data_IF_235572001174
#
_entry.id   IF_235572001174
#
_cell.length_a   1.000
_cell.length_b   1.000
_cell.length_c   1.000
_cell.angle_alpha   90.00
_cell.angle_beta   90.00
_cell.angle_gamma   90.00
#
_symmetry.space_group_name_H-M   'P 1'
#
loop_
_entity.id
_entity.type
_entity.pdbx_description
1 polymer ?
#
# COMPACT_ATOMS: atom_id res chain seq x y z
N UNK A 1 8.59 13.04 -33.88
CA UNK A 1 8.79 12.17 -33.10
C UNK A 1 9.25 11.99 -31.99
N UNK A 2 9.39 12.89 -30.86
CA UNK A 2 10.07 12.91 -29.74
C UNK A 2 10.30 11.39 -29.28
N UNK A 3 11.23 10.50 -29.73
CA UNK A 3 11.53 9.07 -28.98
C UNK A 3 11.25 9.31 -27.64
N UNK A 4 10.17 9.60 -26.69
CA UNK A 4 10.22 9.69 -25.50
C UNK A 4 11.24 8.26 -24.52
N UNK A 5 11.83 9.08 -23.65
CA UNK A 5 12.74 7.66 -22.52
C UNK A 5 11.73 7.36 -22.00
N UNK A 6 10.22 6.88 -22.23
CA UNK A 6 9.53 6.40 -21.16
C UNK A 6 8.35 5.83 -21.90
N UNK A 7 7.61 4.86 -21.70
CA UNK A 7 6.85 4.32 -21.73
C UNK A 7 5.24 4.55 -20.89
N UNK A 8 4.93 5.60 -20.75
CA UNK A 8 3.77 5.60 -19.70
C UNK A 8 2.70 5.02 -20.06
N UNK A 9 1.98 4.65 -21.33
CA UNK A 9 0.91 3.59 -21.28
C UNK A 9 1.02 2.26 -21.11
N UNK A 10 2.50 1.81 -21.51
CA UNK A 10 2.64 0.16 -21.17
C UNK A 10 2.23 0.10 -19.79
N UNK A 11 2.90 1.10 -19.07
CA UNK A 11 2.78 1.07 -17.32
C UNK A 11 1.31 1.44 -16.78
N UNK A 12 0.68 2.42 -17.41
CA UNK A 12 -0.94 2.69 -17.17
C UNK A 12 -1.62 1.22 -17.75
N UNK A 13 -1.40 0.54 -18.65
CA UNK A 13 -2.02 -0.90 -19.59
C UNK A 13 -1.78 -1.71 -17.99
N UNK A 14 -0.26 -2.07 -17.33
CA UNK A 14 -0.23 -2.79 -17.15
C UNK A 14 -0.77 -3.10 -15.22
N UNK A 15 -1.11 -1.51 -14.83
CA UNK A 15 -1.63 -1.06 -13.36
C UNK A 15 -3.23 -1.62 -13.50
N UNK A 16 -3.67 -1.04 -14.74
CA UNK A 16 -4.85 -1.82 -14.84
C UNK A 16 -5.37 -3.60 -15.06
N UNK A 17 -4.23 -3.71 -15.81
CA UNK A 17 -4.50 -5.47 -15.45
C UNK A 17 -4.23 -5.91 -14.30
N UNK A 18 -3.12 -5.12 -13.19
CA UNK A 18 -2.36 -6.10 -12.34
C UNK A 18 -4.15 -5.42 -10.62
N UNK A 19 -4.65 -4.41 -11.27
CA UNK A 19 -6.31 -3.90 -10.53
C UNK A 19 -7.12 -5.18 -11.17
N UNK A 20 -6.94 -5.42 -11.90
CA UNK A 20 -8.13 -6.07 -12.57
C UNK A 20 -8.03 -7.73 -11.62
N UNK A 21 -6.55 -8.21 -12.11
CA UNK A 21 -6.09 -9.64 -12.08
C UNK A 21 -6.72 -10.20 -9.92
N UNK A 22 -5.79 -8.66 -9.29
CA UNK A 22 -5.88 -9.09 -7.70
C UNK A 22 -7.63 -8.96 -6.98
N UNK A 23 -8.44 -7.92 -8.18
CA UNK A 23 -9.94 -8.15 -7.67
C UNK A 23 -10.93 -9.38 -7.58
N UNK A 24 -10.31 -9.54 -8.98
CA UNK A 24 -10.96 -11.16 -9.51
C UNK A 24 -10.65 -12.25 -8.83
N UNK A 25 -9.14 -12.45 -8.56
CA UNK A 25 -8.58 -13.50 -7.28
C UNK A 25 -9.19 -13.34 -6.15
N UNK A 26 -9.25 -12.31 -5.73
CA UNK A 26 -9.35 -11.77 -4.19
C UNK A 26 -11.19 -12.16 -3.94
N UNK A 27 -12.46 -11.78 -5.03
CA UNK A 27 -13.22 -11.68 -5.84
C UNK A 27 -13.94 -13.20 -4.82
N UNK A 28 -13.36 -13.80 -6.25
CA UNK A 28 -13.45 -15.57 -6.30
C UNK A 28 -12.95 -15.94 -4.82
N UNK A 29 -11.80 -15.80 -3.93
CA UNK A 29 -11.54 -16.22 -2.87
C UNK A 29 -12.89 -15.88 -1.76
N UNK A 30 -13.25 -14.31 -1.41
CA UNK A 30 -13.88 -14.19 -0.85
C UNK A 30 -15.40 -14.62 -1.12
N UNK A 31 -15.83 -14.86 -2.22
CA UNK A 31 -17.24 -15.36 -2.91
C UNK A 31 -18.23 -14.27 -3.10
N UNK A 32 -17.79 -13.13 -3.09
CA UNK A 32 -17.92 -11.78 -3.82
C UNK A 32 -17.66 -10.89 -4.49
N UNK A 33 -18.07 -10.49 -5.24
CA UNK A 33 -17.20 -9.78 -6.60
C UNK A 33 -17.09 -8.32 -5.85
N UNK A 34 -15.79 -7.42 -6.30
CA UNK A 34 -15.77 -6.08 -5.88
C UNK A 34 -16.61 -5.18 -6.92
N UNK A 35 -17.39 -4.03 -6.39
CA UNK A 35 -18.01 -3.77 -7.13
C UNK A 35 -17.26 -2.39 -7.88
N UNK A 36 -17.26 -2.21 -8.76
CA UNK A 36 -16.81 -1.32 -9.90
C UNK A 36 -17.17 0.26 -9.59
N UNK A 37 -16.14 1.30 -9.51
CA UNK A 37 -16.36 2.83 -9.39
C UNK A 37 -15.47 3.95 -10.01
N UNK A 38 -16.00 3.66 -11.87
CA UNK A 38 -15.01 4.23 -12.08
C UNK A 38 -15.25 5.77 -12.53
N UNK A 39 -14.19 6.95 -12.46
CA UNK A 39 -14.56 8.27 -12.28
C UNK A 39 -13.72 8.57 -13.04
N UNK A 40 -13.92 9.87 -13.28
CA UNK A 40 -13.28 11.05 -14.26
C UNK A 40 -13.08 12.30 -13.48
N UNK A 41 -12.13 13.13 -13.86
CA UNK A 41 -12.07 14.55 -13.05
C UNK A 41 -12.51 15.41 -13.58
N UNK A 42 -13.62 16.17 -13.61
CA UNK A 42 -14.75 17.06 -14.06
C UNK A 42 -13.32 18.56 -14.69
N UNK A 43 -13.57 18.56 -16.17
CA UNK A 43 -12.57 19.53 -16.73
C UNK A 43 -12.82 21.58 -15.98
N UNK A 44 -11.78 21.53 -15.94
CA UNK A 44 -11.64 22.87 -14.98
C UNK A 44 -10.62 22.55 -13.09
N UNK A 45 -10.75 21.21 -13.23
CA UNK A 45 -10.29 21.13 -11.42
C UNK A 45 -8.97 21.25 -11.93
N UNK A 46 -7.97 21.70 -10.78
CA UNK A 46 -6.66 21.61 -10.55
C UNK A 46 -5.90 20.18 -11.11
N UNK A 47 -6.36 19.21 -10.82
CA UNK A 47 -6.19 17.79 -11.05
C UNK A 47 -7.04 17.36 -12.62
N UNK A 48 -6.14 16.95 -13.59
CA UNK A 48 -6.86 16.22 -14.68
C UNK A 48 -6.96 14.56 -14.38
N UNK A 49 -7.71 13.62 -15.45
CA UNK A 49 -7.77 12.39 -15.21
C UNK A 49 -9.05 11.67 -14.74
N UNK A 50 -8.66 10.53 -14.53
CA UNK A 50 -9.20 9.74 -13.80
C UNK A 50 -9.15 8.48 -13.34
N UNK A 51 -9.82 7.38 -12.55
CA UNK A 51 -9.51 6.19 -12.02
C UNK A 51 -10.35 5.05 -11.64
N UNK A 52 -10.12 4.31 -11.45
CA UNK A 52 -11.19 3.18 -10.94
C UNK A 52 -10.84 2.53 -9.61
N UNK A 53 -12.09 2.91 -8.80
CA UNK A 53 -11.91 1.90 -7.18
C UNK A 53 -12.95 0.84 -8.03
N UNK A 54 -12.30 -0.31 -7.50
CA UNK A 54 -12.57 -1.80 -6.96
C UNK A 54 -12.90 -1.96 -5.38
N UNK A 55 -14.16 -1.43 -4.79
CA UNK A 55 -14.58 -2.03 -3.54
C UNK A 55 -15.11 -3.53 -3.06
N UNK A 56 -14.99 -4.14 -2.14
CA UNK A 56 -15.73 -5.01 -1.71
C UNK A 56 -15.97 -4.36 0.16
N UNK A 57 -17.55 -4.50 0.80
CA UNK A 57 -17.49 -4.34 1.84
C UNK A 57 -18.76 -5.43 2.14
N UNK A 58 -18.22 -6.15 3.43
CA UNK A 58 -18.95 -6.64 3.98
C UNK A 58 -19.14 -7.97 3.26
N UNK A 59 -18.20 -8.63 3.18
CA UNK A 59 -17.88 -9.93 2.08
C UNK A 59 -18.04 -10.96 2.97
N UNK A 60 -17.75 -12.22 2.67
CA UNK A 60 -17.68 -13.30 3.69
C UNK A 60 -16.85 -13.32 4.64
N UNK A 61 -15.11 -13.05 4.02
CA UNK A 61 -13.91 -13.33 4.29
C UNK A 61 -13.80 -11.34 4.41
N UNK A 62 -13.34 -10.90 3.58
CA UNK A 62 -13.30 -9.25 3.98
C UNK A 62 -14.19 -8.54 4.16
N UNK A 63 -14.14 -7.93 5.52
CA UNK A 63 -14.77 -7.21 5.87
C UNK A 63 -14.68 -5.71 5.34
N UNK A 64 -13.95 -5.20 4.69
CA UNK A 64 -13.43 -4.27 3.97
C UNK A 64 -12.40 -4.56 2.97
N UNK A 65 -12.62 -4.74 1.54
CA UNK A 65 -11.48 -4.61 1.02
C UNK A 65 -11.16 -3.17 -0.11
N UNK A 66 -10.39 -2.57 -0.84
CA UNK A 66 -10.30 -1.48 -1.44
C UNK A 66 -9.38 -1.72 -2.27
N UNK A 67 -9.44 -1.56 -3.76
CA UNK A 67 -8.19 -1.43 -4.66
C UNK A 67 -8.25 -0.34 -5.83
N UNK A 68 -7.80 0.59 -5.50
CA UNK A 68 -7.99 1.56 -6.05
C UNK A 68 -7.07 1.78 -7.93
N UNK A 69 -7.03 2.09 -8.57
CA UNK A 69 -6.42 2.72 -9.60
C UNK A 69 -6.82 4.07 -9.72
N UNK A 70 -5.56 4.86 -9.82
CA UNK A 70 -5.40 6.18 -10.52
C UNK A 70 -4.70 7.18 -11.66
N UNK A 71 -4.69 8.01 -12.24
CA UNK A 71 -3.91 7.98 -13.63
C UNK A 71 -4.24 9.63 -13.42
N UNK A 72 -3.49 10.38 -13.03
CA UNK A 72 -3.97 12.03 -12.61
C UNK A 72 -2.77 13.04 -12.91
N UNK A 73 -2.92 13.52 -13.56
CA UNK A 73 -2.16 14.90 -13.85
C UNK A 73 -2.15 16.27 -13.39
N UNK A 74 -1.40 17.37 -13.26
CA UNK A 74 -1.42 18.50 -12.90
C UNK A 74 -0.64 19.67 -13.37
N UNK A 75 -0.96 20.70 -13.53
CA UNK A 75 0.21 21.54 -14.21
C UNK A 75 1.43 22.11 -13.22
N UNK A 76 1.33 21.55 -12.00
CA UNK A 76 2.32 21.80 -11.19
C UNK A 76 2.24 20.59 -10.20
N UNK A 77 3.72 20.44 -9.74
CA UNK A 77 4.02 19.69 -8.83
C UNK A 77 3.80 19.93 -7.10
N UNK A 78 2.55 19.22 -6.82
CA UNK A 78 2.21 19.61 -5.26
C UNK A 78 4.34 19.72 -4.18
N UNK A 79 3.48 20.35 -3.64
CA UNK A 79 4.89 20.97 -2.46
C UNK A 79 5.06 19.86 -1.59
N UNK A 80 4.75 19.04 -1.51
CA UNK A 80 4.77 17.42 -0.85
C UNK A 80 5.68 16.85 -1.64
N UNK A 81 5.52 16.68 -2.86
CA UNK A 81 6.43 16.03 -3.97
C UNK A 81 7.79 16.59 -4.55
N UNK A 82 7.65 18.35 -4.23
CA UNK A 82 8.79 18.88 -4.79
C UNK A 82 9.72 19.50 -3.66
N UNK A 83 9.19 19.32 -2.14
CA UNK A 83 9.68 19.34 -0.57
C UNK A 83 11.25 18.62 -1.00
N UNK A 84 11.22 17.38 -1.46
CA UNK A 84 12.46 16.95 -1.40
C UNK A 84 13.05 16.92 -2.85
N UNK A 85 13.21 17.81 -3.57
CA UNK A 85 13.57 18.03 -4.98
C UNK A 85 13.05 19.66 -5.51
N UNK A 86 13.41 20.10 -4.93
CA UNK A 86 12.95 22.20 -4.92
C UNK A 86 13.52 21.90 -6.11
N UNK A 87 14.21 21.73 -7.40
CA UNK A 87 14.66 21.78 -8.40
C UNK A 87 13.26 21.47 -9.88
N UNK A 88 12.51 20.67 -9.32
CA UNK A 88 11.30 20.21 -9.77
C UNK A 88 10.09 21.00 -9.76
N UNK A 89 10.50 22.09 -8.62
CA UNK A 89 9.25 23.21 -8.42
C UNK A 89 8.73 23.68 -9.79
N UNK A 90 7.36 23.77 -9.79
CA UNK A 90 6.91 24.23 -11.09
C UNK A 90 6.71 23.86 -12.52
N UNK A 91 7.03 22.74 -12.29
CA UNK A 91 6.86 21.31 -13.54
C UNK A 91 5.72 20.76 -13.41
N UNK A 92 4.90 20.52 -14.56
CA UNK A 92 3.55 19.57 -14.93
C UNK A 92 4.31 18.17 -14.41
N UNK A 93 3.23 17.30 -14.07
CA UNK A 93 3.01 15.97 -13.51
C UNK A 93 2.07 15.05 -13.89
N UNK A 94 2.55 13.90 -14.43
CA UNK A 94 1.87 12.79 -14.17
C UNK A 94 1.86 11.82 -13.40
N UNK A 95 1.18 11.35 -12.74
CA UNK A 95 1.10 10.27 -11.64
C UNK A 95 -0.11 9.24 -11.55
N UNK A 96 0.19 7.91 -11.57
CA UNK A 96 -0.89 6.81 -11.95
C UNK A 96 0.12 5.84 -11.06
N UNK A 97 -1.12 4.92 -10.68
CA UNK A 97 -0.57 3.55 -9.90
C UNK A 97 -1.71 2.70 -9.52
N UNK A 98 -1.53 1.99 -8.65
CA UNK A 98 -2.41 0.96 -7.80
C UNK A 98 -2.06 0.99 -6.14
N UNK A 99 -3.64 1.35 -5.95
CA UNK A 99 -2.99 0.90 -4.09
C UNK A 99 -3.93 -0.01 -3.45
N UNK A 100 -3.90 -0.72 -2.44
CA UNK A 100 -4.90 -1.54 -2.24
C UNK A 100 -4.56 -1.62 -0.63
N UNK A 101 -5.92 -1.43 -0.18
CA UNK A 101 -5.74 -2.22 1.54
C UNK A 101 -7.22 -3.35 1.88
N UNK A 102 -6.91 -4.45 2.55
CA UNK A 102 -7.19 -5.25 2.35
C UNK A 102 -7.93 -5.76 4.05
N UNK A 103 -9.28 -5.89 4.56
CA UNK A 103 -9.04 -5.54 6.02
C UNK A 103 -10.27 -7.16 6.36
N UNK A 104 -9.89 -8.04 6.58
CA UNK A 104 -10.27 -9.60 6.84
C UNK A 104 -11.11 -9.33 7.99
N UNK A 105 -12.51 -9.88 8.30
CA UNK A 105 -13.13 -10.12 9.26
C UNK A 105 -12.62 -10.88 10.35
N UNK A 106 -11.99 -11.68 10.09
CA UNK A 106 -11.20 -13.26 10.98
C UNK A 106 -9.44 -12.11 11.49
N UNK A 107 -9.86 -12.10 12.98
CA UNK A 107 -8.35 -11.65 13.57
C UNK A 107 -7.06 -12.44 13.75
N UNK A 108 -7.13 -13.22 12.71
CA UNK A 108 -5.81 -13.86 12.86
C UNK A 108 -5.38 -14.04 11.40
N UNK A 109 -6.13 -13.43 10.10
CA UNK A 109 -5.45 -12.74 9.31
C UNK A 109 -5.29 -11.44 9.03
N UNK A 110 -3.91 -10.98 8.61
CA UNK A 110 -3.34 -9.99 8.68
C UNK A 110 -4.43 -9.17 7.61
N UNK A 111 -4.50 -7.74 8.15
CA UNK A 111 -4.79 -6.21 7.01
C UNK A 111 -3.25 -6.70 6.34
N UNK A 112 -3.44 -5.85 5.45
CA UNK A 112 -2.57 -5.84 4.05
C UNK A 112 -2.62 -4.67 2.96
N UNK A 113 -1.32 -4.24 3.19
CA UNK A 113 -1.34 -3.22 2.06
C UNK A 113 -0.31 -3.09 1.08
N UNK A 114 -0.58 -2.16 -0.12
CA UNK A 114 0.43 -2.47 -1.64
C UNK A 114 0.16 -1.23 -2.52
N UNK A 115 1.00 -0.79 -2.42
CA UNK A 115 1.10 0.06 -3.32
C UNK A 115 2.21 0.16 -4.41
N UNK A 116 2.10 0.64 -5.71
CA UNK A 116 2.71 0.72 -7.13
C UNK A 116 2.68 1.76 -7.95
N UNK A 117 3.53 3.03 -8.41
CA UNK A 117 2.89 3.84 -9.11
C UNK A 117 4.11 4.61 -9.74
N UNK A 118 3.62 5.42 -10.68
CA UNK A 118 4.77 6.14 -11.50
C UNK A 118 4.54 7.37 -11.16
N UNK A 119 5.98 8.28 -11.13
CA UNK A 119 4.94 9.84 -11.36
C UNK A 119 6.45 10.10 -12.09
N UNK A 120 5.52 11.30 -13.70
CA UNK A 120 6.54 11.66 -14.30
C UNK A 120 6.12 13.65 -14.04
N UNK A 121 7.68 13.96 -14.04
CA UNK A 121 7.50 15.65 -13.83
C UNK A 121 7.64 15.83 -15.42
N UNK A 122 7.01 17.01 -15.51
CA UNK A 122 7.79 17.54 -17.56
C UNK A 122 7.07 18.86 -17.36
N UNK A 123 8.39 19.97 -18.18
CA UNK A 123 8.08 21.01 -18.56
C UNK A 123 8.79 21.26 -19.57
N UNK A 124 8.40 22.21 -20.24
CA UNK A 124 8.28 22.56 -22.01
C UNK A 124 9.94 23.01 -22.10
N UNK A 125 10.05 22.19 -22.75
CA UNK A 125 12.46 22.65 -23.30
C UNK A 125 12.77 21.45 -22.65
N UNK A 126 12.49 20.86 -21.85
CA UNK A 126 13.79 20.21 -21.03
C UNK A 126 13.05 18.88 -20.72
N UNK A 127 13.80 18.22 -20.14
CA UNK A 127 13.73 16.71 -20.26
C UNK A 127 12.56 15.98 -19.17
N UNK A 128 11.99 15.07 -19.49
CA UNK A 128 10.98 14.51 -18.99
C UNK A 128 11.91 13.87 -17.53
N UNK A 129 11.60 14.13 -16.16
CA UNK A 129 11.60 13.30 -14.91
C UNK A 129 10.70 12.35 -14.33
N UNK A 130 10.87 11.07 -14.37
CA UNK A 130 10.48 10.27 -13.72
C UNK A 130 10.94 9.32 -12.50
N UNK A 131 10.22 9.07 -11.87
CA UNK A 131 10.44 7.97 -11.13
C UNK A 131 9.42 7.16 -10.55
N UNK A 132 9.53 5.59 -9.89
CA UNK A 132 8.76 4.63 -9.26
C UNK A 132 8.65 4.53 -7.76
N UNK A 133 7.73 4.69 -7.37
CA UNK A 133 7.60 4.18 -5.92
C UNK A 133 6.50 3.23 -5.31
N UNK A 134 6.71 2.45 -3.97
CA UNK A 134 5.66 1.39 -3.87
C UNK A 134 6.01 0.59 -2.86
N UNK A 135 5.83 -0.14 -3.06
CA UNK A 135 5.34 -1.67 -1.65
C UNK A 135 4.82 -2.20 -1.18
N UNK A 136 4.68 -3.30 -0.13
CA UNK A 136 3.76 -3.54 0.20
C UNK A 136 4.24 -3.71 1.96
N UNK A 137 3.54 -4.17 2.81
CA UNK A 137 3.39 -4.45 4.39
C UNK A 137 2.28 -5.15 4.96
N UNK A 138 2.34 -5.98 5.81
CA UNK A 138 1.86 -6.83 6.62
C UNK A 138 1.56 -6.09 7.69
N UNK A 139 -0.19 -6.21 8.60
CA UNK A 139 -0.47 -5.74 9.47
C UNK A 139 -1.15 -6.47 10.11
N UNK A 140 -0.43 -7.71 10.93
CA UNK A 140 -1.17 -8.73 11.72
C UNK A 140 -1.55 -7.99 13.22
N UNK A 141 -2.48 -8.76 13.60
CA UNK A 141 -3.41 -8.67 14.78
C UNK A 141 -3.11 -9.69 15.98
N UNK A 142 -3.01 -11.01 15.54
CA UNK A 142 -2.07 -11.96 15.85
C UNK A 142 -0.79 -12.50 14.82
N UNK A 143 0.17 -12.23 15.46
CA UNK A 143 1.56 -12.86 15.30
C UNK A 143 1.47 -14.23 14.96
N UNK A 144 1.75 -14.76 13.53
CA UNK A 144 2.36 -15.69 13.10
C UNK A 144 4.00 -15.98 12.06
N UNK A 145 4.85 -16.57 12.76
CA UNK A 145 6.44 -16.40 12.77
C UNK A 145 6.39 -16.80 10.97
N UNK A 146 5.85 -17.67 11.02
CA UNK A 146 5.75 -18.71 9.77
C UNK A 146 5.14 -17.73 8.21
N UNK A 147 4.29 -16.80 8.71
CA UNK A 147 3.21 -15.60 8.29
C UNK A 147 4.27 -14.27 7.95
N UNK A 148 5.00 -14.54 9.03
CA UNK A 148 5.98 -13.16 8.61
C UNK A 148 7.43 -13.47 7.84
N UNK A 149 7.62 -14.61 7.85
CA UNK A 149 8.80 -14.85 6.91
C UNK A 149 8.55 -15.19 5.75
N UNK A 150 7.32 -16.04 5.19
CA UNK A 150 6.81 -16.44 3.53
C UNK A 150 6.87 -14.75 3.22
N UNK A 151 6.03 -13.74 4.31
CA UNK A 151 5.91 -12.55 3.37
C UNK A 151 7.11 -11.46 3.01
N UNK A 152 7.77 -11.94 3.84
CA UNK A 152 9.34 -10.93 4.01
C UNK A 152 9.99 -11.87 2.92
N UNK A 153 9.68 -13.24 2.59
CA UNK A 153 10.74 -13.88 1.60
C UNK A 153 10.41 -13.54 0.49
N UNK A 154 9.03 -13.70 0.15
CA UNK A 154 8.21 -13.15 -1.00
C UNK A 154 8.56 -11.82 -1.58
N UNK A 155 9.00 -10.62 -0.55
CA UNK A 155 9.40 -9.40 -0.97
C UNK A 155 11.05 -9.52 -1.45
N UNK A 156 12.01 -10.21 -0.40
CA UNK A 156 12.96 -10.48 -1.17
C UNK A 156 12.89 -10.98 -2.49
N UNK A 157 12.57 -12.10 -2.86
CA UNK A 157 12.96 -13.17 -3.71
C UNK A 157 12.23 -12.36 -5.07
N UNK A 158 11.11 -11.13 -5.16
CA UNK A 158 10.34 -9.80 -6.01
C UNK A 158 12.03 -8.63 -6.33
N UNK A 159 12.56 -8.60 -5.77
CA UNK A 159 13.31 -7.67 -5.72
C UNK A 159 15.03 -8.25 -5.62
N UNK A 160 15.34 -9.81 -5.76
CA UNK A 160 17.01 -10.43 -5.86
C UNK A 160 17.23 -10.17 -7.12
N UNK A 161 16.05 -10.29 -8.52
CA UNK A 161 16.79 -10.23 -9.77
C UNK A 161 17.66 -8.66 -10.10
N UNK A 162 16.81 -7.84 -9.42
CA UNK A 162 17.11 -6.46 -9.43
C UNK A 162 18.50 -5.34 -8.73
N UNK A 163 18.17 -6.14 -7.91
CA UNK A 163 19.94 -6.12 -6.80
C UNK A 163 19.58 -6.57 -5.28
N UNK A 164 21.27 -7.23 -5.12
CA UNK A 164 21.03 -8.17 -3.44
C UNK A 164 20.96 -7.06 -2.33
N UNK A 165 21.12 -5.80 -2.59
CA UNK A 165 21.01 -4.85 -1.28
C UNK A 165 19.71 -3.87 -1.64
N UNK A 166 18.51 -4.41 -2.36
CA UNK A 166 17.38 -3.55 -2.35
C UNK A 166 16.42 -4.17 -1.10
N UNK A 167 16.57 -5.71 -1.28
CA UNK A 167 15.25 -5.83 0.04
C UNK A 167 15.82 -5.40 1.48
N UNK A 168 17.11 -5.28 1.67
CA UNK A 168 17.70 -4.91 2.50
C UNK A 168 17.39 -3.25 3.37
N UNK A 169 17.72 -2.61 1.96
CA UNK A 169 17.15 -1.03 2.03
C UNK A 169 15.97 -0.77 2.15
N UNK A 170 14.94 -1.28 1.43
CA UNK A 170 13.84 -1.20 1.21
C UNK A 170 12.75 -1.92 2.92
N UNK A 171 13.04 -2.64 3.09
CA UNK A 171 12.94 -3.37 4.46
C UNK A 171 13.26 -2.22 5.32
N UNK A 172 13.72 -2.02 5.16
CA UNK A 172 14.80 -0.73 6.53
C UNK A 172 13.62 0.43 6.59
N UNK A 173 13.53 1.08 5.19
CA UNK A 173 12.93 2.39 4.50
C UNK A 173 11.28 2.26 5.04
N UNK A 174 10.81 0.70 4.78
CA UNK A 174 9.31 0.20 5.00
C UNK A 174 9.02 0.21 6.96
N UNK A 175 10.02 -0.05 7.48
CA UNK A 175 10.28 -0.03 8.80
C UNK A 175 10.45 1.26 9.39
N UNK A 176 10.99 2.39 9.18
CA UNK A 176 10.48 3.84 9.50
C UNK A 176 10.07 4.20 8.53
N UNK A 177 9.33 4.10 7.54
CA UNK A 177 8.25 4.68 7.20
C UNK A 177 6.97 4.44 7.92
N UNK A 178 6.32 3.46 8.33
CA UNK A 178 5.29 2.91 8.93
C UNK A 178 5.22 2.85 10.49
N UNK A 179 6.51 3.78 10.80
CA UNK A 179 6.65 3.95 12.52
C UNK A 179 5.60 4.50 12.95
N UNK A 180 4.76 4.62 14.04
CA UNK A 180 3.97 5.39 14.84
C UNK A 180 4.78 6.19 15.72
N UNK A 181 5.48 7.09 15.50
CA UNK A 181 6.10 8.52 15.92
C UNK A 181 5.99 8.87 17.91
N UNK A 182 4.18 8.83 17.86
CA UNK A 182 3.55 9.49 18.96
C UNK A 182 3.35 7.82 20.08
N UNK A 183 3.46 6.72 19.26
CA UNK A 183 3.45 5.32 20.07
C UNK A 183 4.58 4.89 20.06
N UNK A 184 5.69 5.26 19.38
CA UNK A 184 6.94 4.15 19.76
C UNK A 184 6.76 3.02 19.17
N UNK A 185 5.70 2.71 18.43
CA UNK A 185 5.69 1.16 17.75
C UNK A 185 5.69 1.17 16.08
N UNK A 186 6.15 0.17 15.61
CA UNK A 186 5.67 0.09 14.13
C UNK A 186 3.97 -0.73 13.76
N UNK A 187 3.38 0.01 12.61
CA UNK A 187 2.26 -0.06 12.05
C UNK A 187 2.09 -1.71 12.64
N UNK A 188 2.91 -2.28 11.96
CA UNK A 188 2.96 -4.02 11.91
C UNK A 188 4.54 -4.33 11.49
N UNK A 189 4.49 -5.73 10.79
CA UNK A 189 5.57 -6.43 11.14
C UNK A 189 6.65 -6.11 9.87
N UNK A 190 6.04 -4.79 8.80
CA UNK A 190 6.64 -4.35 7.49
C UNK A 190 6.55 -5.22 6.50
N UNK A 191 7.59 -5.26 5.69
CA UNK A 191 7.40 -5.90 4.32
C UNK A 191 8.59 -4.94 3.64
N UNK A 192 8.69 -4.09 2.30
CA UNK A 192 9.36 -3.31 1.28
C UNK A 192 8.51 -2.31 1.20
N UNK A 193 9.03 -0.96 1.36
CA UNK A 193 9.04 0.33 0.83
C UNK A 193 10.39 1.43 0.33
N UNK A 194 9.84 1.65 -1.03
CA UNK A 194 10.63 2.68 -2.07
C UNK A 194 9.79 3.60 -2.80
N UNK A 195 10.43 4.10 -2.68
CA UNK A 195 10.58 5.68 -3.52
C UNK A 195 11.21 6.29 -4.52
N UNK A 196 11.34 7.26 -5.17
CA UNK A 196 12.57 7.81 -5.94
C UNK A 196 13.33 7.25 -6.81
N UNK A 197 12.72 5.65 -7.34
CA UNK A 197 13.61 4.89 -7.75
C UNK A 197 13.34 5.06 -9.48
N UNK A 198 14.46 5.60 -10.00
CA UNK A 198 14.58 5.57 -11.54
C UNK A 198 16.22 5.57 -11.68
N UNK A 199 17.25 5.39 -11.26
CA UNK A 199 18.78 5.23 -11.30
C UNK A 199 18.84 4.44 -11.92
N UNK A 200 18.46 2.98 -12.69
CA UNK A 200 18.85 1.97 -13.52
C UNK A 200 18.27 2.48 -14.86
N UNK A 201 17.28 3.02 -14.89
CA UNK A 201 16.52 3.37 -15.96
C UNK A 201 15.44 3.08 -15.95
N UNK A 202 14.48 3.53 -17.33
CA UNK A 202 12.87 3.64 -17.18
C UNK A 202 12.49 1.57 -17.18
N UNK A 203 13.17 1.45 -17.99
CA UNK A 203 12.68 -0.42 -18.48
C UNK A 203 13.07 -1.02 -17.08
N UNK A 204 13.73 -0.91 -16.44
CA UNK A 204 14.55 -1.72 -15.48
C UNK A 204 13.86 -1.13 -14.24
N UNK A 205 13.47 -0.16 -14.14
CA UNK A 205 12.93 -0.08 -12.53
C UNK A 205 11.25 0.43 -12.83
N UNK A 206 10.63 0.04 -13.99
CA UNK A 206 9.39 -0.40 -14.43
C UNK A 206 9.47 -1.81 -14.44
N UNK A 207 10.33 -2.54 -14.58
CA UNK A 207 10.35 -4.22 -14.54
C UNK A 207 10.50 -4.58 -12.62
N UNK A 208 11.42 -4.02 -12.03
CA UNK A 208 11.28 -4.24 -10.63
C UNK A 208 9.91 -4.02 -9.86
N UNK A 209 9.25 -2.52 -10.05
CA UNK A 209 7.96 -2.15 -9.64
C UNK A 209 6.59 -3.59 -10.24
N UNK A 210 7.01 -4.40 -11.61
CA UNK A 210 6.15 -5.11 -11.76
C UNK A 210 6.44 -6.40 -10.84
N UNK A 211 7.79 -6.37 -10.89
CA UNK A 211 8.05 -7.83 -9.89
C UNK A 211 7.00 -7.89 -8.70
N UNK A 212 7.23 -6.82 -8.39
CA UNK A 212 6.70 -6.08 -6.56
C UNK A 212 5.53 -6.73 -6.76
N UNK A 213 4.45 -5.79 -7.47
CA UNK A 213 3.20 -5.44 -7.87
C UNK A 213 2.62 -7.47 -8.25
N UNK A 214 3.38 -8.33 -8.87
CA UNK A 214 3.05 -9.53 -9.12
C UNK A 214 2.85 -10.52 -8.01
N UNK A 215 4.09 -10.27 -7.20
CA UNK A 215 4.80 -10.62 -6.02
C UNK A 215 3.55 -10.66 -4.63
N UNK A 216 2.27 -9.40 -5.04
CA UNK A 216 1.33 -9.04 -4.14
C UNK A 216 0.84 -10.41 -3.70
N UNK A 217 -0.31 -11.34 -4.54
CA UNK A 217 -0.90 -12.48 -4.61
C UNK A 217 -0.22 -13.68 -3.97
N UNK A 218 1.02 -13.75 -3.90
CA UNK A 218 1.85 -14.44 -3.80
C UNK A 218 2.29 -14.33 -2.62
N UNK A 219 2.57 -13.04 -1.80
CA UNK A 219 2.74 -13.38 -0.56
C UNK A 219 1.36 -13.29 0.30
N UNK A 220 0.22 -12.74 -0.26
CA UNK A 220 -0.99 -12.37 0.66
C UNK A 220 -1.92 -14.09 0.63
N UNK A 221 -2.08 -14.53 -0.31
CA UNK A 221 -3.01 -15.49 -0.48
C UNK A 221 -2.76 -16.57 0.30
N UNK A 222 -1.65 -17.46 0.53
CA UNK A 222 -1.19 -18.42 1.34
C UNK A 222 -1.49 -18.18 2.75
N UNK A 223 -1.49 -17.21 3.66
CA UNK A 223 -1.50 -16.62 4.57
C UNK A 223 -3.13 -16.52 4.70
N UNK A 224 -3.77 -15.57 4.35
CA UNK A 224 -4.89 -15.92 4.56
C UNK A 224 -5.90 -17.00 4.16
N UNK A 225 -5.21 -17.78 3.61
CA UNK A 225 -5.34 -19.75 3.33
C UNK A 225 -5.42 -20.41 3.97
N UNK A 226 -4.42 -20.13 5.02
CA UNK A 226 -3.83 -20.49 6.47
C UNK A 226 -4.99 -20.57 7.57
N UNK A 227 -4.78 -19.31 7.24
CA UNK A 227 -5.69 -18.49 9.19
C UNK A 227 -6.88 -18.44 8.72
N UNK A 228 -7.80 -18.48 7.69
CA UNK A 228 -9.20 -18.10 7.63
C UNK A 228 -10.50 -19.04 8.34
N UNK A 229 -9.64 -20.25 8.82
CA UNK A 229 -10.60 -21.08 9.45
C UNK A 229 -10.58 -21.42 11.41
N UNK A 230 -8.91 -20.20 11.67
CA UNK A 230 -8.99 -20.53 12.91
C UNK A 230 -10.33 -19.80 13.53
N UNK A 231 -10.78 -20.60 14.46
CA UNK A 231 -11.78 -20.04 15.55
C UNK A 231 -11.33 -18.62 16.33
N UNK A 232 -12.01 -18.01 16.13
CA UNK A 232 -12.16 -16.38 17.47
C UNK A 232 -13.61 -16.11 17.52
N UNK A 233 -12.97 -15.34 18.47
CA UNK A 233 -14.84 -14.72 19.43
C UNK A 233 -14.62 -13.29 19.62
N UNK A 234 -15.39 -12.83 21.00
CA UNK A 234 -15.37 -11.51 20.73
C UNK A 234 -14.34 -10.44 21.12
N UNK A 235 -13.11 -11.31 22.28
CA UNK A 235 -12.10 -11.01 22.42
C UNK A 235 -10.98 -10.73 21.41
N UNK A 236 -10.98 -11.29 20.71
CA UNK A 236 -10.28 -11.57 18.99
C UNK A 236 -10.44 -10.00 18.39
N UNK A 237 -11.70 -9.99 18.26
CA UNK A 237 -12.61 -8.86 17.07
C UNK A 237 -12.24 -7.36 17.98
N UNK A 238 -12.28 -7.20 19.58
CA UNK A 238 -11.98 -6.41 20.34
C UNK A 238 -10.45 -5.81 20.10
N UNK A 239 -9.72 -6.60 20.41
CA UNK A 239 -8.17 -6.61 20.35
C UNK A 239 -7.97 -6.32 18.82
N UNK A 240 -8.74 -6.86 17.26
CA UNK A 240 -8.64 -6.61 16.32
C UNK A 240 -9.00 -4.83 16.35
N UNK A 241 -9.92 -4.05 16.50
CA UNK A 241 -10.78 -3.45 16.19
C UNK A 241 -9.87 -1.89 17.03
N UNK A 242 -9.18 -2.55 18.22
CA UNK A 242 -8.14 -1.65 18.96
C UNK A 242 -6.91 -1.74 18.27
N UNK A 243 -6.39 -2.48 18.10
CA UNK A 243 -5.25 -2.50 16.71
C UNK A 243 -5.00 -1.68 15.67
N UNK A 244 -6.87 -2.05 15.06
CA UNK A 244 -7.09 -0.98 13.36
C UNK A 244 -6.86 0.50 14.05
N UNK A 245 -6.88 0.65 15.55
CA UNK A 245 -6.72 2.41 15.91
C UNK A 245 -5.42 2.87 15.19
N UNK A 246 -4.19 2.07 15.17
CA UNK A 246 -3.10 2.68 15.26
C UNK A 246 -3.17 2.31 13.42
N UNK A 247 -3.71 1.93 12.85
CA UNK A 247 -3.95 1.57 11.43
C UNK A 247 -4.02 3.07 11.16
N UNK A 248 -5.58 3.02 11.61
CA UNK A 248 -6.20 5.13 11.43
C UNK A 248 -5.27 5.74 11.61
N UNK A 249 -5.08 5.74 12.89
CA UNK A 249 -3.77 7.09 13.57
C UNK A 249 -2.59 6.98 12.13
N UNK A 250 -2.21 5.83 11.86
CA UNK A 250 -0.50 6.18 10.55
C UNK A 250 -1.36 6.72 9.45
N UNK A 251 -2.48 6.31 9.22
CA UNK A 251 -3.08 6.87 7.60
C UNK A 251 -3.26 8.20 7.71
N UNK A 252 -3.80 8.97 8.54
CA UNK A 252 -4.66 9.94 8.78
C UNK A 252 -3.70 11.08 9.47
N UNK A 253 -2.52 10.97 9.80
CA UNK A 253 -1.40 12.00 10.91
C UNK A 253 -0.38 11.73 9.76
N UNK A 254 0.64 10.72 9.68
CA UNK A 254 1.47 10.39 8.83
C UNK A 254 1.88 9.76 7.70
N UNK A 255 0.40 9.57 6.37
CA UNK A 255 0.77 8.61 5.47
C UNK A 255 0.57 9.98 4.45
N UNK A 256 1.91 10.21 4.06
CA UNK A 256 2.14 11.16 2.69
C UNK A 256 1.23 11.05 1.74
N UNK A 257 0.64 9.79 1.14
CA UNK A 257 -0.38 10.15 0.24
C UNK A 257 -1.42 10.19 0.76
N UNK A 258 -2.19 9.93 1.50
CA UNK A 258 -3.78 10.26 2.50
C UNK A 258 -3.12 11.59 2.51
N UNK A 259 -2.51 12.16 3.28
CA UNK A 259 -2.41 13.94 3.46
C UNK A 259 -2.39 14.56 1.69
N UNK A 260 -1.75 13.93 0.87
CA UNK A 260 -1.59 14.73 -0.15
C UNK A 260 -2.86 14.49 -0.81
N UNK A 261 -2.95 13.44 -0.92
CA UNK A 261 -4.72 13.00 -1.52
C UNK A 261 -5.81 14.06 -1.22
N UNK A 262 -5.83 14.25 0.27
CA UNK A 262 -6.74 14.58 0.97
C UNK A 262 -6.47 16.72 0.46
N UNK A 263 -5.38 16.48 0.67
CA UNK A 263 -4.74 18.35 0.50
C UNK A 263 -4.96 18.93 -0.68
N UNK A 264 -4.63 17.86 -1.86
CA UNK A 264 -4.62 18.18 -3.09
C UNK A 264 -6.09 18.28 -3.96
N UNK A 265 -7.51 17.59 -3.54
CA UNK A 265 -8.37 17.72 -3.44
C UNK A 265 -8.66 16.40 -3.96
N UNK A 266 -8.12 15.56 -3.84
CA UNK A 266 -8.54 14.14 -4.79
C UNK A 266 -9.70 13.66 -3.95
N UNK A 267 -9.87 12.29 -4.67
CA UNK A 267 -11.37 11.75 -4.65
C UNK A 267 -11.08 11.27 -3.10
N UNK A 268 -12.16 11.72 -2.22
CA UNK A 268 -12.23 10.97 -0.78
C UNK A 268 -12.40 9.86 -0.30
N UNK A 269 -13.70 9.27 -1.06
CA UNK A 269 -14.01 8.06 -1.13
C UNK A 269 -12.80 6.68 -1.49
N UNK A 270 -11.89 7.17 -2.24
CA UNK A 270 -11.00 6.39 -3.03
C UNK A 270 -9.86 5.97 -2.31
N UNK A 271 -9.67 7.76 -1.24
CA UNK A 271 -8.49 7.62 -0.31
C UNK A 271 -9.10 6.97 0.75
N UNK A 272 -10.26 7.03 1.37
CA UNK A 272 -11.26 6.71 2.47
C UNK A 272 -11.46 5.39 2.62
N UNK A 273 -11.31 4.41 1.38
CA UNK A 273 -11.78 3.16 1.24
C UNK A 273 -10.55 2.65 2.11
N UNK A 274 -8.88 2.58 2.28
CA UNK A 274 -8.10 2.25 2.93
C UNK A 274 -8.71 2.12 4.47
N UNK A 275 -9.51 3.12 4.78
CA UNK A 275 -9.66 2.50 6.25
C UNK A 275 -10.37 1.32 6.70
N UNK A 276 -9.98 0.66 7.88
CA UNK A 276 -11.24 0.05 8.38
C UNK A 276 -12.83 0.17 8.83
N UNK A 277 -13.69 -0.52 8.49
CA UNK A 277 -15.00 -0.05 8.92
C UNK A 277 -14.94 0.02 10.37
N UNK A 278 -14.15 -0.85 11.10
CA UNK A 278 -14.46 -0.85 12.40
C UNK A 278 -13.21 -0.41 13.50
N UNK A 279 -13.44 0.28 14.07
CA UNK A 279 -12.15 0.42 15.39
C UNK A 279 -12.46 1.18 16.60
N UNK A 280 -11.58 1.41 17.47
CA UNK A 280 -11.76 1.50 18.57
C UNK A 280 -10.81 1.81 19.27
N UNK A 281 -10.88 2.65 20.21
CA UNK A 281 -9.70 3.44 21.20
C UNK A 281 -10.61 3.15 22.85
N UNK A 282 -8.86 2.50 23.38
CA UNK A 282 -9.09 2.15 24.68
C UNK A 282 -7.75 3.42 25.59
N UNK A 283 -8.29 3.93 26.78
CA UNK A 283 -7.57 5.00 27.49
C UNK A 283 -6.49 3.88 28.00
N UNK A 284 -5.74 4.08 27.84
CA UNK A 284 -4.17 3.42 28.83
C UNK A 284 -4.40 1.84 28.83
N UNK A 285 -4.68 1.42 27.87
CA UNK A 285 -5.17 -0.15 27.68
C UNK A 285 -3.48 -0.50 27.76
N UNK A 286 -3.00 -1.84 28.03
CA UNK A 286 -2.28 -2.93 28.10
C UNK A 286 -2.61 -3.92 27.77
N UNK A 287 -2.11 -5.03 26.61
CA UNK A 287 -2.08 -6.29 27.28
C UNK A 287 -1.74 -7.18 27.71
N UNK A 288 -2.47 -8.27 28.76
CA UNK A 288 -1.94 -9.15 29.66
C UNK A 288 -0.99 -9.79 29.69
N UNK A 289 0.33 -10.03 30.26
CA UNK A 289 1.84 -10.11 29.52
C UNK A 289 0.94 -11.67 29.51
N UNK A 290 2.12 -12.70 28.87
CA UNK A 290 1.85 -14.45 28.00
C UNK A 290 0.53 -14.64 27.71
N UNK A 291 -0.33 -13.44 27.10
CA UNK A 291 -1.24 -13.68 26.09
C UNK A 291 -0.77 -13.42 24.88
N UNK A 292 -0.82 -13.58 23.68
CA UNK A 292 -1.39 -14.12 22.33
C UNK A 292 -0.82 -12.01 21.98
N UNK A 293 -1.63 -11.28 22.33
CA UNK A 293 -1.86 -10.32 22.07
C UNK A 293 -0.59 -9.09 22.71
N UNK A 294 0.10 -9.86 23.78
CA UNK A 294 0.77 -8.89 24.29
C UNK A 294 2.85 -9.71 23.40
N UNK A 295 2.26 -10.50 22.87
CA UNK A 295 3.30 -11.24 22.31
C UNK A 295 3.45 -10.88 21.12
N UNK A 296 2.02 -9.91 20.48
CA UNK A 296 2.18 -9.00 19.19
C UNK A 296 3.35 -8.14 19.51
N UNK A 297 3.52 -7.23 20.57
CA UNK A 297 4.35 -5.95 20.87
C UNK A 297 5.41 -6.61 21.22
N UNK A 298 6.22 -7.83 21.69
CA UNK A 298 7.45 -8.15 22.17
C UNK A 298 7.97 -8.80 21.08
N UNK A 299 7.18 -9.32 20.25
CA UNK A 299 7.75 -10.36 19.11
C UNK A 299 7.92 -10.07 17.91
N UNK A 300 6.45 -9.36 17.44
CA UNK A 300 6.14 -9.05 16.16
C UNK A 300 6.32 -7.48 15.45
N UNK A 301 5.86 -6.40 16.87
CA UNK A 301 5.83 -4.92 16.54
C UNK A 301 6.99 -4.58 17.23
N UNK A 302 8.68 -5.34 16.52
CA UNK A 302 10.20 -4.78 16.89
C UNK A 302 10.67 -4.57 16.14
N UNK A 303 11.83 -3.89 15.70
CA UNK A 303 12.49 -4.21 14.48
C UNK A 303 13.06 -5.61 14.28
N UNK A 304 12.76 -6.63 13.10
CA UNK A 304 13.72 -7.96 13.29
C UNK A 304 13.63 -8.11 11.96
N UNK A 305 15.08 -9.03 11.75
CA UNK A 305 15.43 -10.09 10.49
C UNK A 305 14.18 -10.77 10.18
N UNK A 306 13.60 -11.29 9.18
CA UNK A 306 12.47 -11.92 9.41
C UNK A 306 13.48 -13.37 7.74
N UNK A 307 14.19 -12.71 7.03
CA UNK A 307 14.82 -13.63 6.15
C UNK A 307 15.82 -13.03 5.76
#
# INVERSE_FOLDING_TARGET
MTDSSYDAQAVRTWLQGLQTQIADTLGAFDGKPFATDAWQRTPGEKLRGGGCTRILEGGDFFERAGIGFSDVAGDALPGSASAARPQLAGRGFEAMGVSLVLHPHNPHCPTVHMNVRLLIATKPGEEPVFWFGGGMDLTPYYGYEDDARHFHRVCRDALEPYGADLYPSFKRWCDEYFFLKHRNEPRGIGGIFFDDYSAPGFDQSFAMMRSVGEGFLKAYLPIIEKRRSIPYGQAERDFQAYRRGRYVEFNLVFDRGTLFGLQSGGRTESILMSMPPVVNWRYNWQPEPGTPEARLYSDFLVPREWV
#
